data_IF_513863400540
#
_entry.id   IF_513863400540
#
_cell.length_a   1.000
_cell.length_b   1.000
_cell.length_c   1.000
_cell.angle_alpha   90.00
_cell.angle_beta   90.00
_cell.angle_gamma   90.00
#
_symmetry.space_group_name_H-M   'P 1'
#
loop_
_entity.id
_entity.type
_entity.pdbx_description
1 polymer ?
#
# COMPACT_ATOMS: atom_id res chain seq x y z
N UNK A 1 8.53 -7.75 25.47
CA UNK A 1 8.93 -8.35 24.08
C UNK A 1 10.69 -8.15 23.96
N UNK A 2 11.09 -8.93 23.36
CA UNK A 2 12.58 -9.13 22.93
C UNK A 2 12.69 -7.56 22.19
N UNK A 3 13.27 -7.02 22.78
CA UNK A 3 13.73 -5.54 22.16
C UNK A 3 14.45 -5.95 20.94
N UNK A 4 13.78 -6.18 19.89
CA UNK A 4 14.66 -6.34 18.11
C UNK A 4 14.94 -4.73 17.99
N UNK A 5 15.84 -4.45 17.22
CA UNK A 5 16.43 -3.12 16.63
C UNK A 5 15.46 -2.28 15.40
N UNK A 6 14.66 -1.64 15.72
CA UNK A 6 14.05 -0.80 13.92
C UNK A 6 14.79 -1.22 12.86
N UNK A 7 14.04 -1.67 12.19
CA UNK A 7 14.70 -1.74 10.37
C UNK A 7 14.70 -0.62 10.29
N UNK A 8 15.72 0.12 10.16
CA UNK A 8 15.47 1.21 9.24
C UNK A 8 16.22 1.66 7.91
N UNK A 9 15.67 2.01 7.06
CA UNK A 9 15.90 2.89 5.58
C UNK A 9 16.51 4.38 5.77
N UNK A 10 17.94 4.73 5.10
CA UNK A 10 18.07 5.68 5.38
C UNK A 10 18.51 6.43 3.94
N UNK A 11 18.12 7.61 3.53
CA UNK A 11 18.36 8.44 2.67
C UNK A 11 19.61 8.36 2.10
N UNK A 12 20.24 8.14 0.84
CA UNK A 12 21.97 7.98 0.75
C UNK A 12 22.18 9.01 0.47
N UNK A 13 21.19 10.10 0.08
CA UNK A 13 21.83 11.41 -0.58
C UNK A 13 21.84 12.40 0.76
N UNK A 14 20.92 12.31 1.86
CA UNK A 14 20.73 13.00 2.95
C UNK A 14 21.08 12.79 4.27
N UNK A 15 21.12 11.44 4.08
CA UNK A 15 21.36 10.58 5.26
C UNK A 15 20.03 10.91 6.33
N UNK A 16 19.00 11.15 6.16
CA UNK A 16 17.66 11.60 6.96
C UNK A 16 17.21 9.48 6.80
N UNK A 17 16.56 9.19 8.02
CA UNK A 17 15.84 8.08 8.35
C UNK A 17 14.28 8.53 7.20
N UNK A 18 13.90 7.46 6.09
CA UNK A 18 12.87 7.61 6.10
C UNK A 18 11.40 6.38 5.62
N UNK A 19 12.20 5.34 6.63
CA UNK A 19 11.05 4.33 7.04
C UNK A 19 11.84 3.86 8.18
N UNK A 20 11.14 3.25 8.75
CA UNK A 20 11.35 2.27 9.86
C UNK A 20 10.40 1.31 10.14
N UNK A 21 10.86 0.06 10.33
CA UNK A 21 9.92 -1.23 10.29
C UNK A 21 9.65 -1.98 11.58
N UNK A 22 9.35 -2.13 12.19
CA UNK A 22 8.94 -3.28 13.56
C UNK A 22 8.77 -4.46 13.17
N UNK A 23 10.04 -4.92 12.78
CA UNK A 23 9.97 -6.57 12.20
C UNK A 23 11.09 -6.99 12.11
N UNK A 24 11.30 -8.45 12.11
CA UNK A 24 12.57 -9.36 12.52
C UNK A 24 13.82 -8.87 11.41
N UNK A 25 15.06 -9.28 11.64
CA UNK A 25 16.49 -8.93 11.21
C UNK A 25 15.88 -9.85 9.60
N UNK A 26 15.71 -11.17 9.83
CA UNK A 26 15.18 -11.87 8.94
C UNK A 26 14.40 -11.33 7.70
N UNK A 27 13.27 -10.28 7.91
CA UNK A 27 12.20 -10.25 7.58
C UNK A 27 12.69 -8.74 7.16
N UNK A 28 13.42 -8.00 7.80
CA UNK A 28 14.31 -6.76 7.17
C UNK A 28 15.34 -6.92 5.97
N UNK A 29 15.45 -8.18 5.41
CA UNK A 29 16.17 -8.80 4.45
C UNK A 29 15.55 -8.37 3.14
N UNK A 30 13.99 -8.52 3.58
CA UNK A 30 12.95 -8.64 2.50
C UNK A 30 12.74 -7.76 1.88
N UNK A 31 12.65 -6.91 2.53
CA UNK A 31 12.41 -5.15 2.70
C UNK A 31 13.43 -4.32 1.10
N UNK A 32 12.95 -4.19 -0.13
CA UNK A 32 13.24 -3.53 -1.27
C UNK A 32 13.43 -2.13 -0.90
N UNK A 33 14.88 -1.49 -0.78
CA UNK A 33 14.78 0.27 -0.74
C UNK A 33 15.70 0.65 -1.93
N UNK A 34 15.17 1.86 -2.58
CA UNK A 34 16.15 2.26 -3.71
C UNK A 34 17.24 2.80 -3.52
N UNK A 35 17.63 3.37 -2.01
CA UNK A 35 18.75 4.11 -1.68
C UNK A 35 17.85 5.30 -0.77
N UNK A 36 16.50 6.02 -1.85
CA UNK A 36 16.29 7.40 -1.57
C UNK A 36 15.35 7.63 -0.86
N UNK A 37 13.70 7.34 -1.71
CA UNK A 37 12.62 7.78 -0.90
C UNK A 37 11.68 6.57 -1.00
N UNK A 38 11.98 5.24 -1.82
CA UNK A 38 11.02 3.89 -1.83
C UNK A 38 11.28 2.76 -1.41
N UNK A 39 10.54 2.60 -1.02
CA UNK A 39 10.63 0.88 -0.32
C UNK A 39 9.16 0.12 -1.09
N UNK A 40 9.68 -0.88 -1.20
CA UNK A 40 8.73 -2.08 -2.08
C UNK A 40 9.42 -3.19 -1.03
N UNK A 41 7.43 -3.58 -0.90
CA UNK A 41 7.57 -4.26 0.03
C UNK A 41 6.67 -5.91 -0.56
N UNK A 42 6.79 -7.35 -0.53
CA UNK A 42 5.79 -8.09 -1.25
C UNK A 42 5.44 -9.29 0.33
N UNK A 43 3.94 -8.75 0.31
CA UNK A 43 3.39 -9.40 1.21
C UNK A 43 2.29 -11.03 0.93
N UNK A 44 2.40 -11.72 1.57
CA UNK A 44 1.65 -12.73 1.42
C UNK A 44 0.30 -12.43 1.97
N UNK A 45 -0.94 -12.17 0.90
CA UNK A 45 -2.03 -12.12 1.73
C UNK A 45 -2.99 -13.89 2.09
N UNK A 46 -3.60 -13.80 2.84
CA UNK A 46 -3.88 -12.74 3.81
C UNK A 46 -3.23 -12.85 5.01
N UNK A 47 -1.87 -13.87 5.52
CA UNK A 47 -1.27 -13.71 6.51
C UNK A 47 -0.02 -13.07 7.12
N UNK A 48 0.23 -11.84 5.90
CA UNK A 48 0.71 -10.90 6.54
C UNK A 48 2.28 -10.74 6.27
N UNK A 49 2.98 -12.06 5.93
CA UNK A 49 4.25 -12.26 6.24
C UNK A 49 5.18 -11.77 5.11
N UNK A 50 5.81 -11.56 5.58
CA UNK A 50 6.92 -10.76 4.52
C UNK A 50 7.28 -11.76 3.48
N UNK A 51 7.89 -11.86 2.24
CA UNK A 51 8.33 -12.74 1.55
C UNK A 51 9.34 -12.24 0.05
N UNK A 52 10.22 -13.23 0.02
CA UNK A 52 10.89 -12.83 -1.13
C UNK A 52 10.48 -12.40 -2.51
N UNK A 53 11.16 -11.73 -3.45
CA UNK A 53 10.65 -12.14 -5.21
C UNK A 53 10.19 -13.26 -5.47
N UNK A 54 11.12 -14.15 -5.32
CA UNK A 54 11.28 -15.59 -5.75
C UNK A 54 9.95 -16.50 -5.60
N UNK A 55 9.13 -16.19 -4.12
CA UNK A 55 8.40 -16.83 -3.84
C UNK A 55 7.27 -16.71 -5.12
N UNK A 56 6.78 -17.79 -5.35
CA UNK A 56 5.42 -18.23 -6.41
C UNK A 56 3.92 -18.42 -5.97
N UNK A 57 3.80 -17.98 -4.69
CA UNK A 57 2.60 -17.64 -4.35
C UNK A 57 1.30 -17.14 -5.12
N UNK A 58 0.58 -17.23 -5.15
CA UNK A 58 -0.28 -16.25 -6.12
C UNK A 58 -0.82 -15.51 -5.28
N UNK A 59 -0.95 -15.39 -4.12
CA UNK A 59 -1.77 -14.55 -3.18
C UNK A 59 -0.27 -13.67 -2.78
N UNK A 60 0.52 -13.03 -3.22
CA UNK A 60 1.18 -12.06 -2.93
C UNK A 60 0.85 -10.69 -3.09
N UNK A 61 1.12 -9.86 -2.51
CA UNK A 61 0.63 -8.78 -2.63
C UNK A 61 1.93 -7.82 -2.39
N UNK A 62 1.99 -6.96 -3.50
CA UNK A 62 3.21 -5.88 -3.38
C UNK A 62 3.05 -4.38 -3.27
N UNK A 63 3.25 -4.01 -1.88
CA UNK A 63 3.53 -2.60 -1.66
C UNK A 63 4.82 -1.59 -2.06
N UNK A 64 4.34 -1.04 -2.49
CA UNK A 64 5.22 0.62 -2.62
C UNK A 64 5.11 1.79 -1.82
N UNK A 65 5.71 2.03 -1.22
CA UNK A 65 5.36 3.21 -0.16
C UNK A 65 6.59 4.09 -0.77
N UNK A 66 6.38 5.54 -0.44
CA UNK A 66 6.84 6.86 -0.73
C UNK A 66 6.46 7.87 0.46
N UNK A 67 7.54 8.52 0.32
CA UNK A 67 6.81 9.81 1.64
C UNK A 67 6.08 10.62 0.61
N UNK A 68 5.00 11.64 1.50
CA UNK A 68 4.21 12.32 0.38
C UNK A 68 4.94 13.89 0.68
N UNK A 69 5.77 14.42 -0.15
CA UNK A 69 6.63 15.38 -0.38
C UNK A 69 6.25 16.55 -0.15
N UNK A 70 4.91 17.22 -0.89
CA UNK A 70 4.44 18.11 -0.60
C UNK A 70 2.90 18.28 -0.38
N UNK A 71 2.80 18.24 1.14
CA UNK A 71 1.46 18.54 1.25
C UNK A 71 0.54 20.30 0.64
N UNK A 72 -0.95 19.94 0.33
CA UNK A 72 -1.46 18.98 0.88
C UNK A 72 -1.63 18.18 -0.40
N UNK A 73 -1.17 16.60 -0.27
CA UNK A 73 -1.42 15.74 -1.15
C UNK A 73 -3.23 15.48 -0.94
N UNK A 74 -3.87 14.69 -2.30
CA UNK A 74 -4.83 14.99 -2.72
C UNK A 74 -4.64 13.89 -3.52
N UNK A 75 -5.00 12.38 -2.74
CA UNK A 75 -4.93 11.12 -3.57
C UNK A 75 -6.63 11.43 -4.10
N UNK A 76 -7.86 12.11 -3.86
CA UNK A 76 -8.93 12.23 -4.31
C UNK A 76 -8.84 13.37 -5.95
N UNK A 77 -7.82 13.74 -6.05
CA UNK A 77 -7.97 15.29 -6.95
C UNK A 77 -7.68 14.50 -8.36
N UNK A 78 -7.54 13.28 -8.98
CA UNK A 78 -7.58 13.10 -10.38
C UNK A 78 -8.91 12.40 -9.84
N UNK A 79 -10.08 12.00 -9.50
CA UNK A 79 -11.22 10.96 -9.66
C UNK A 79 -12.26 12.16 -9.05
N UNK A 80 -11.91 13.38 -8.59
CA UNK A 80 -13.07 14.29 -8.01
C UNK A 80 -14.09 14.47 -8.98
N UNK A 81 -13.78 14.90 -9.96
CA UNK A 81 -14.62 14.96 -11.13
C UNK A 81 -15.43 14.12 -11.47
N UNK A 82 -15.11 12.81 -11.28
CA UNK A 82 -15.79 11.45 -12.07
C UNK A 82 -17.09 11.65 -11.05
N UNK A 83 -18.19 10.55 -11.41
CA UNK A 83 -19.34 10.43 -10.98
C UNK A 83 -19.28 9.03 -10.27
N UNK A 84 -20.31 8.67 -9.59
CA UNK A 84 -20.31 7.08 -9.19
C UNK A 84 -21.62 6.44 -10.11
N UNK A 85 -21.00 5.57 -10.64
CA UNK A 85 -22.59 4.80 -11.25
C UNK A 85 -22.63 3.30 -10.87
N UNK A 86 -22.08 3.07 -9.82
CA UNK A 86 -22.79 1.89 -8.93
C UNK A 86 -22.11 1.87 -7.72
N UNK A 87 -22.50 1.19 -6.78
CA UNK A 87 -22.01 0.85 -4.90
C UNK A 87 -22.48 -0.39 -4.57
N UNK A 88 -21.58 -0.50 -3.99
CA UNK A 88 -22.16 -1.72 -3.27
C UNK A 88 -20.96 -1.80 -1.98
N UNK A 89 -21.53 -2.05 -0.65
CA UNK A 89 -20.82 -2.50 0.47
C UNK A 89 -19.15 -1.82 1.04
N UNK A 90 -19.78 -0.23 0.44
CA UNK A 90 -18.46 1.12 0.54
C UNK A 90 -17.77 0.94 -0.27
N UNK A 91 -17.81 0.37 -1.60
CA UNK A 91 -17.20 0.38 -2.58
C UNK A 91 -18.11 0.75 -3.80
N UNK A 92 -17.36 2.41 -4.65
CA UNK A 92 -17.92 2.76 -5.28
C UNK A 92 -17.17 2.60 -6.52
N UNK A 93 -17.79 2.13 -7.99
CA UNK A 93 -17.46 2.31 -9.12
C UNK A 93 -17.61 3.25 -9.96
N UNK A 94 -16.43 4.27 -10.30
CA UNK A 94 -16.72 5.24 -10.56
C UNK A 94 -16.41 5.30 -12.64
N UNK A 95 -17.25 6.55 -13.17
CA UNK A 95 -17.25 6.64 -14.26
C UNK A 95 -15.81 7.30 -15.21
N UNK A 96 -15.07 6.48 -15.80
CA UNK A 96 -14.06 7.07 -16.51
C UNK A 96 -13.48 5.60 -17.64
N UNK A 97 -12.52 6.00 -18.15
CA UNK A 97 -11.81 5.15 -19.37
C UNK A 97 -11.14 4.14 -18.77
N UNK A 98 -11.03 3.87 -17.23
CA UNK A 98 -10.70 2.61 -16.85
C UNK A 98 -11.67 2.75 -16.07
N UNK A 99 -11.84 1.44 -15.89
CA UNK A 99 -12.33 0.79 -14.61
C UNK A 99 -12.06 1.07 -13.23
N UNK A 100 -12.24 1.92 -12.50
CA UNK A 100 -11.84 2.53 -11.39
C UNK A 100 -12.74 2.26 -10.19
N UNK A 101 -12.42 1.73 -8.72
CA UNK A 101 -12.97 1.21 -8.13
C UNK A 101 -12.53 2.53 -6.62
N UNK A 102 -13.69 3.04 -5.93
CA UNK A 102 -13.33 4.04 -5.15
C UNK A 102 -13.61 3.43 -3.39
N UNK A 103 -12.49 2.53 -2.53
CA UNK A 103 -12.94 2.74 -1.07
C UNK A 103 -13.00 3.51 0.02
N UNK A 104 -14.02 3.35 0.16
CA UNK A 104 -14.00 3.73 1.65
C UNK A 104 -12.67 3.35 2.81
N UNK A 105 -11.71 4.01 3.06
CA UNK A 105 -10.88 2.99 3.71
C UNK A 105 -11.30 3.29 5.06
N UNK A 106 -10.79 2.53 6.29
CA UNK A 106 -11.81 2.67 7.76
C UNK A 106 -10.78 3.73 8.59
N UNK A 107 -9.57 4.38 7.99
CA UNK A 107 -8.90 5.35 8.53
C UNK A 107 -9.54 6.73 7.99
N UNK A 108 -10.75 6.78 7.30
CA UNK A 108 -10.80 7.80 6.98
C UNK A 108 -10.74 8.51 5.63
N UNK A 109 -9.72 7.75 5.11
CA UNK A 109 -9.20 8.12 3.48
C UNK A 109 -9.53 7.27 2.98
N UNK A 110 -9.64 7.81 1.26
CA UNK A 110 -10.38 6.82 0.27
C UNK A 110 -8.86 6.33 -0.04
N UNK A 111 -9.05 4.50 -0.64
CA UNK A 111 -8.50 4.45 -1.79
C UNK A 111 -8.74 3.85 -3.07
N UNK A 112 -7.97 4.35 -4.27
CA UNK A 112 -8.58 4.18 -5.33
C UNK A 112 -7.87 2.90 -5.84
N UNK A 113 -8.65 1.96 -6.50
CA UNK A 113 -8.37 0.69 -7.00
C UNK A 113 -8.89 0.47 -8.57
N UNK A 114 -7.95 0.63 -9.70
CA UNK A 114 -8.21 0.08 -11.24
C UNK A 114 -7.72 -1.18 -11.76
N UNK A 115 -8.10 -1.48 -12.19
CA UNK A 115 -8.24 -2.71 -13.05
C UNK A 115 -6.89 -2.56 -14.30
N UNK A 116 -5.65 -3.31 -14.16
CA UNK A 116 -4.78 -3.44 -14.83
C UNK A 116 -4.44 -4.95 -15.49
N UNK A 117 -4.97 -5.19 -16.50
CA UNK A 117 -4.66 -6.64 -17.05
C UNK A 117 -5.02 -7.62 -16.05
N UNK A 118 -4.02 -8.57 -15.69
CA UNK A 118 -4.38 -9.60 -14.83
C UNK A 118 -4.82 -9.30 -13.13
N UNK A 119 -4.08 -7.68 -12.74
CA UNK A 119 -4.09 -7.49 -11.44
C UNK A 119 -5.40 -6.24 -11.21
N UNK A 120 -4.80 -5.83 -9.78
CA UNK A 120 -5.26 -4.34 -9.09
C UNK A 120 -4.15 -4.25 -8.99
N UNK A 121 -4.19 -2.79 -9.54
CA UNK A 121 -3.48 -1.79 -8.54
C UNK A 121 -4.31 -0.87 -7.58
N UNK A 122 -3.89 -0.69 -6.56
CA UNK A 122 -4.80 0.51 -5.26
C UNK A 122 -3.45 1.49 -5.06
N UNK A 123 -4.17 2.51 -4.81
CA UNK A 123 -3.53 3.89 -4.32
C UNK A 123 -4.21 4.40 -3.32
N UNK A 124 -3.18 4.91 -2.33
CA UNK A 124 -3.89 5.15 -0.80
C UNK A 124 -3.15 6.97 -0.48
N UNK A 125 -3.44 7.30 0.28
CA UNK A 125 -2.54 8.09 1.25
C UNK A 125 -2.23 6.85 2.63
N UNK A 126 -1.69 7.27 3.11
CA UNK A 126 -1.58 6.90 4.68
C UNK A 126 -1.17 7.70 5.70
N UNK A 127 -1.95 7.65 6.54
CA UNK A 127 -1.70 9.27 7.68
C UNK A 127 -1.38 10.26 7.08
N UNK A 128 -1.30 10.72 5.66
CA UNK A 128 -0.91 11.84 5.16
C UNK A 128 0.19 11.76 5.19
N UNK A 129 1.10 11.14 5.63
CA UNK A 129 2.71 11.14 5.52
C UNK A 129 3.19 10.18 4.26
N UNK A 130 2.61 8.98 4.09
CA UNK A 130 2.72 8.22 3.11
C UNK A 130 1.78 7.91 1.83
N UNK A 131 2.55 7.94 0.73
CA UNK A 131 1.62 7.50 -0.39
C UNK A 131 2.08 6.09 -0.76
N UNK A 132 1.13 5.13 -0.77
CA UNK A 132 0.79 3.49 -1.01
C UNK A 132 0.28 3.67 -2.78
N UNK A 133 0.86 2.89 -2.80
CA UNK A 133 0.60 1.90 -4.23
C UNK A 133 0.68 0.27 -3.44
N UNK A 134 -0.62 -0.05 -4.40
CA UNK A 134 -0.61 -1.37 -4.21
C UNK A 134 -1.01 -2.24 -5.15
N UNK A 135 -0.34 -3.32 -5.30
CA UNK A 135 -0.80 -4.14 -6.96
C UNK A 135 -1.03 -5.74 -6.06
N UNK A 136 -2.41 -6.52 -6.54
CA UNK A 136 -2.60 -7.53 -5.96
C UNK A 136 -3.38 -8.69 -7.52
N UNK A 137 -3.67 -9.52 -6.87
CA UNK A 137 -3.91 -10.44 -8.56
C UNK A 137 -5.51 -10.46 -8.04
N UNK A 138 -6.01 -10.05 -9.45
CA UNK A 138 -7.59 -9.95 -9.60
C UNK A 138 -8.62 -10.82 -9.39
N UNK A 139 -7.97 -12.34 -8.49
CA UNK A 139 -8.52 -13.54 -8.33
C UNK A 139 -9.01 -13.45 -6.77
N UNK A 140 -8.34 -11.79 -6.19
CA UNK A 140 -9.18 -11.27 -4.84
C UNK A 140 -10.15 -10.34 -5.10
N UNK A 141 -11.08 -10.64 -4.79
CA UNK A 141 -12.36 -10.01 -5.80
C UNK A 141 -13.01 -9.01 -4.13
N UNK A 142 -12.51 -9.40 -3.47
CA UNK A 142 -12.74 -8.38 -2.00
C UNK A 142 -11.96 -7.40 -1.69
N UNK A 143 -12.31 -6.46 -2.77
CA UNK A 143 -11.64 -4.80 -2.19
C UNK A 143 -11.21 -4.16 -1.44
N UNK A 144 -12.54 -4.16 -0.81
CA UNK A 144 -12.61 -3.48 0.50
C UNK A 144 -11.48 -4.45 1.88
N UNK A 145 -11.83 -5.72 1.86
CA UNK A 145 -11.11 -6.39 2.76
C UNK A 145 -9.41 -6.28 2.27
N UNK A 146 -9.03 -6.34 0.91
CA UNK A 146 -7.68 -6.15 0.52
C UNK A 146 -7.18 -5.14 1.10
N UNK A 147 -8.20 -3.47 0.84
CA UNK A 147 -7.49 -2.11 1.40
C UNK A 147 -7.44 -2.21 2.80
N UNK A 148 -7.99 -2.91 3.93
CA UNK A 148 -8.30 -3.19 5.06
C UNK A 148 -6.92 -4.04 5.53
N UNK A 149 -6.89 -5.42 5.01
CA UNK A 149 -5.34 -5.77 5.04
C UNK A 149 -4.01 -4.92 4.88
N UNK A 150 -4.59 -4.02 3.07
CA UNK A 150 -3.19 -2.99 3.65
C UNK A 150 -2.88 -1.80 4.74
N UNK A 151 -4.28 -1.50 5.31
CA UNK A 151 -3.89 -0.35 6.10
C UNK A 151 -3.38 -1.19 7.38
N UNK A 152 -3.84 -2.34 7.61
CA UNK A 152 -3.88 -3.55 9.16
C UNK A 152 -2.63 -3.74 9.17
N UNK A 153 -1.49 -3.94 8.11
CA UNK A 153 0.02 -4.27 7.83
C UNK A 153 0.46 -3.13 7.82
N UNK A 154 0.35 -1.82 7.43
CA UNK A 154 1.22 -0.84 7.47
C UNK A 154 0.96 -0.03 9.24
N UNK A 155 -0.44 -0.22 9.84
CA UNK A 155 -0.43 -0.53 11.13
C UNK A 155 0.30 -1.60 12.21
N UNK A 156 0.15 -2.30 11.97
CA UNK A 156 1.52 -3.21 12.68
C UNK A 156 3.01 -3.04 12.66
N UNK A 157 3.26 -2.82 11.25
CA UNK A 157 4.57 -3.14 10.97
C UNK A 157 5.56 -1.83 10.91
N UNK A 158 4.52 -0.71 10.64
CA UNK A 158 5.29 0.55 10.03
C UNK A 158 5.44 1.62 11.41
N UNK A 159 6.44 1.90 11.75
CA UNK A 159 7.19 2.96 13.04
C UNK A 159 6.90 4.38 11.89
N UNK A 160 5.82 4.76 13.00
CA UNK A 160 5.65 6.24 12.12
C UNK A 160 6.02 7.61 13.53
#
# INVERSE_FOLDING_TARGET
MPAHAACTFVNKKTNASVFSFDVSDEDCELIDFNGETVVTLRVEYPSMKLVDYKNRSNNIMVLILFPISVPPFDIDRVTRTLKTIASFDGVELLEGSEKTYRVAGRDGSNAYIYEWDLIYVGKRAYKNIFGVDYLFNREISNLKEVDNFVLSFLDRFLIN
#
